data_IF_427079618824
#
_entry.id   IF_427079618824
#
_cell.length_a   1.000
_cell.length_b   1.000
_cell.length_c   1.000
_cell.angle_alpha   90.00
_cell.angle_beta   90.00
_cell.angle_gamma   90.00
#
_symmetry.space_group_name_H-M   'P 1'
#
loop_
_entity.id
_entity.type
_entity.pdbx_description
1 polymer ?
#
# COMPACT_ATOMS: atom_id res chain seq x y z
N UNK A 1 15.45 -31.98 46.33
CA UNK A 1 14.70 -32.58 45.09
C UNK A 1 14.35 -31.38 44.12
N UNK A 2 13.53 -30.24 45.18
CA UNK A 2 12.62 -29.42 44.16
C UNK A 2 14.13 -28.29 43.06
N UNK A 3 15.19 -27.78 43.63
CA UNK A 3 15.89 -26.95 42.86
C UNK A 3 16.49 -27.63 41.45
N UNK A 4 16.75 -29.48 41.42
CA UNK A 4 16.93 -30.19 40.38
C UNK A 4 15.75 -29.65 39.18
N UNK A 5 14.55 -29.77 39.19
CA UNK A 5 13.79 -29.65 38.15
C UNK A 5 13.10 -28.29 37.89
N UNK A 6 13.58 -27.30 38.50
CA UNK A 6 13.54 -25.96 38.30
C UNK A 6 14.70 -25.53 37.26
N UNK A 7 16.24 -26.01 37.61
CA UNK A 7 17.23 -25.94 36.63
C UNK A 7 17.07 -26.96 34.84
N UNK A 8 16.15 -27.84 35.81
CA UNK A 8 15.86 -28.72 34.18
C UNK A 8 14.74 -27.79 33.52
N UNK A 9 13.85 -27.40 34.07
CA UNK A 9 12.52 -27.05 33.34
C UNK A 9 13.35 -25.66 32.65
N UNK A 10 14.36 -24.49 33.07
CA UNK A 10 14.78 -23.43 32.68
C UNK A 10 16.06 -24.01 31.29
N UNK A 11 16.69 -25.13 31.74
CA UNK A 11 17.60 -25.47 30.35
C UNK A 11 16.75 -26.17 29.26
N UNK A 12 15.51 -26.86 29.34
CA UNK A 12 14.70 -27.31 28.11
C UNK A 12 14.18 -25.90 27.66
N UNK A 13 13.35 -25.07 28.53
CA UNK A 13 12.87 -23.51 27.76
C UNK A 13 13.80 -23.03 27.04
N UNK A 14 15.52 -22.69 27.59
CA UNK A 14 16.59 -22.43 26.80
C UNK A 14 16.63 -22.83 25.40
N UNK A 15 16.97 -24.45 25.35
CA UNK A 15 17.15 -25.08 24.23
C UNK A 15 15.89 -24.72 23.23
N UNK A 16 14.83 -25.21 23.91
CA UNK A 16 13.30 -25.28 22.76
C UNK A 16 13.43 -23.36 22.08
N UNK A 17 13.75 -22.73 23.01
CA UNK A 17 13.69 -21.06 22.15
C UNK A 17 14.94 -20.90 21.38
N UNK A 18 16.34 -21.62 21.73
CA UNK A 18 17.52 -21.48 20.92
C UNK A 18 17.86 -22.43 19.60
N UNK A 19 16.51 -23.70 19.76
CA UNK A 19 16.06 -24.32 18.36
C UNK A 19 15.18 -23.58 17.57
N UNK A 20 14.31 -22.85 18.02
CA UNK A 20 13.35 -21.95 17.15
C UNK A 20 13.64 -21.03 16.79
N UNK A 21 14.80 -20.52 17.52
CA UNK A 21 15.59 -19.08 16.77
C UNK A 21 16.68 -19.86 15.69
N UNK A 22 17.46 -20.55 15.66
CA UNK A 22 17.94 -21.39 15.14
C UNK A 22 17.64 -21.71 13.63
N UNK A 23 16.48 -22.13 13.75
CA UNK A 23 15.13 -22.98 12.43
C UNK A 23 14.13 -21.30 12.08
N UNK A 24 13.76 -20.32 12.65
CA UNK A 24 13.78 -18.88 12.19
C UNK A 24 14.59 -18.20 11.64
N UNK A 25 16.17 -18.95 11.57
CA UNK A 25 17.24 -17.78 10.90
C UNK A 25 17.41 -18.51 9.71
N UNK A 26 17.77 -19.94 9.85
CA UNK A 26 17.67 -21.01 9.06
C UNK A 26 17.25 -20.94 7.62
N UNK A 27 16.03 -21.35 8.03
CA UNK A 27 14.74 -21.16 7.02
C UNK A 27 14.01 -19.61 6.71
N UNK A 28 14.81 -18.51 7.19
CA UNK A 28 13.57 -17.43 7.18
C UNK A 28 12.58 -17.06 7.26
N UNK A 29 11.79 -18.09 8.48
CA UNK A 29 10.69 -17.96 8.74
C UNK A 29 9.90 -16.82 9.22
N UNK A 30 9.27 -15.85 8.61
CA UNK A 30 9.23 -14.37 9.35
C UNK A 30 8.46 -14.44 10.32
N UNK A 31 7.40 -15.49 10.53
CA UNK A 31 6.70 -15.50 11.91
C UNK A 31 7.12 -15.62 12.95
N UNK A 32 8.39 -16.45 12.82
CA UNK A 32 8.96 -17.09 14.39
C UNK A 32 10.22 -15.89 14.68
N UNK A 33 10.57 -15.16 13.60
CA UNK A 33 11.29 -14.04 14.18
C UNK A 33 10.58 -12.56 14.61
N UNK A 34 9.41 -12.35 14.13
CA UNK A 34 8.57 -11.53 14.62
C UNK A 34 7.82 -11.84 16.04
N UNK A 35 7.65 -13.25 16.39
CA UNK A 35 6.66 -13.71 17.51
C UNK A 35 7.78 -13.48 19.03
N UNK A 36 9.18 -13.61 18.63
CA UNK A 36 10.48 -13.81 19.88
C UNK A 36 10.88 -11.97 19.73
N UNK A 37 11.14 -11.60 18.46
CA UNK A 37 11.11 -9.83 18.26
C UNK A 37 10.07 -9.15 19.47
N UNK A 38 8.80 -9.70 19.35
CA UNK A 38 7.75 -9.20 20.36
C UNK A 38 7.71 -9.11 21.80
N UNK A 39 8.87 -9.59 22.12
CA UNK A 39 9.32 -10.34 23.54
C UNK A 39 10.29 -9.65 24.04
N UNK A 40 10.99 -8.96 23.14
CA UNK A 40 12.18 -8.00 23.38
C UNK A 40 12.19 -6.58 23.36
N UNK A 41 10.55 -6.22 23.34
CA UNK A 41 9.85 -5.05 22.96
C UNK A 41 11.14 -4.12 22.24
N UNK A 42 10.48 -2.82 22.00
CA UNK A 42 11.25 -1.73 20.96
C UNK A 42 12.49 -1.38 21.84
N UNK A 43 13.69 -1.29 20.86
CA UNK A 43 15.02 -0.85 22.24
C UNK A 43 14.69 0.37 22.34
N UNK A 44 13.83 1.43 21.47
CA UNK A 44 13.37 2.87 21.93
C UNK A 44 11.78 2.95 22.61
N UNK A 45 11.99 3.70 23.85
CA UNK A 45 10.52 4.01 24.52
C UNK A 45 9.77 4.38 23.31
N UNK A 46 8.45 3.66 23.18
CA UNK A 46 7.15 4.27 22.30
C UNK A 46 7.19 5.87 22.46
N UNK A 47 6.82 6.59 21.06
CA UNK A 47 6.63 7.68 21.36
C UNK A 47 5.13 8.24 21.01
N UNK A 48 4.45 7.47 20.70
CA UNK A 48 2.74 7.20 20.10
C UNK A 48 2.72 5.55 20.04
N UNK A 49 0.97 5.44 20.54
CA UNK A 49 0.74 4.13 20.76
C UNK A 49 -0.65 4.32 19.77
N UNK A 50 -1.43 2.94 19.30
CA UNK A 50 -2.18 3.06 18.84
C UNK A 50 -3.50 3.06 19.61
N UNK A 51 -3.67 3.01 20.36
CA UNK A 51 -4.76 3.51 21.96
C UNK A 51 -4.62 4.65 21.97
N UNK A 52 -3.18 5.58 21.81
CA UNK A 52 -3.49 7.24 21.65
C UNK A 52 -4.04 7.77 21.03
N UNK A 53 -3.68 7.22 19.33
CA UNK A 53 -4.31 7.67 18.41
C UNK A 53 -5.53 7.76 18.00
N UNK A 54 -6.19 6.13 18.39
CA UNK A 54 -7.84 5.76 18.70
C UNK A 54 -8.24 6.67 19.70
N UNK A 55 -7.95 7.33 20.65
CA UNK A 55 -8.66 8.11 21.63
C UNK A 55 -8.51 9.37 20.99
N UNK A 56 -7.72 9.33 20.42
CA UNK A 56 -7.76 10.83 19.34
C UNK A 56 -8.57 11.21 18.67
N UNK A 57 -8.65 10.21 18.07
CA UNK A 57 -10.10 10.43 17.15
C UNK A 57 -10.99 9.92 17.49
N UNK A 58 -11.52 9.76 18.60
CA UNK A 58 -13.10 9.57 19.64
C UNK A 58 -13.26 11.34 19.85
N UNK A 59 -12.15 11.90 20.24
CA UNK A 59 -12.44 12.84 20.99
C UNK A 59 -13.26 14.09 19.94
N UNK A 60 -14.10 14.53 20.47
CA UNK A 60 -15.05 15.46 20.10
C UNK A 60 -14.03 16.77 19.15
N UNK A 61 -14.07 17.05 18.34
CA UNK A 61 -13.69 18.45 17.93
C UNK A 61 -11.98 18.35 17.35
N UNK A 62 -11.29 16.85 17.75
CA UNK A 62 -10.24 16.80 17.22
C UNK A 62 -10.16 15.84 16.21
N UNK A 63 -9.41 16.47 15.29
CA UNK A 63 -8.70 16.06 14.13
C UNK A 63 -7.33 15.38 13.51
N UNK A 64 -7.46 14.51 13.40
CA UNK A 64 -6.17 13.47 13.24
C UNK A 64 -5.56 13.94 12.16
N UNK A 65 -4.36 14.61 12.53
CA UNK A 65 -3.55 15.23 10.67
C UNK A 65 -2.80 14.01 10.10
N UNK A 66 -2.83 14.01 9.08
CA UNK A 66 -2.22 13.41 8.44
C UNK A 66 -1.37 14.09 7.14
N UNK A 67 -0.05 13.62 7.01
CA UNK A 67 0.72 14.28 5.79
C UNK A 67 1.06 13.23 4.95
N UNK A 68 0.71 13.74 3.80
CA UNK A 68 0.62 12.71 2.26
C UNK A 68 1.81 13.11 1.91
N UNK A 69 2.89 11.97 1.59
CA UNK A 69 4.12 12.04 0.87
C UNK A 69 4.06 11.50 -0.15
N UNK A 70 3.86 11.97 -1.54
CA UNK A 70 4.38 11.26 -2.84
C UNK A 70 5.70 11.45 -2.55
N UNK A 71 6.14 10.10 -3.25
CA UNK A 71 7.86 9.82 -3.28
C UNK A 71 8.49 10.49 -4.36
N UNK A 72 9.58 10.74 -4.10
CA UNK A 72 10.61 11.19 -5.61
C UNK A 72 10.18 12.97 -5.71
N UNK A 73 10.61 13.33 -6.24
CA UNK A 73 10.58 14.55 -6.63
C UNK A 73 10.68 14.40 -9.06
N UNK A 74 10.88 15.65 -9.23
CA UNK A 74 10.39 16.17 -10.24
C UNK A 74 12.45 15.95 -10.97
N UNK A 75 13.48 16.39 -10.28
CA UNK A 75 14.42 16.65 -10.43
C UNK A 75 15.44 15.11 -9.70
N UNK A 76 14.84 14.28 -9.34
CA UNK A 76 15.31 13.10 -8.20
C UNK A 76 14.87 11.82 -9.50
N UNK A 77 16.17 11.11 -9.49
CA UNK A 77 15.69 9.63 -10.21
C UNK A 77 15.07 8.85 -9.76
N UNK A 78 13.63 8.77 -10.49
CA UNK A 78 12.53 7.80 -10.02
C UNK A 78 12.25 6.77 -10.98
N UNK A 79 11.88 5.69 -10.55
CA UNK A 79 11.57 4.68 -11.50
C UNK A 79 11.23 5.33 -12.80
N UNK A 80 11.39 4.91 -13.85
CA UNK A 80 10.53 4.95 -15.68
C UNK A 80 10.36 3.79 -15.91
N UNK A 81 9.16 4.37 -16.78
CA UNK A 81 8.56 3.05 -17.85
C UNK A 81 8.13 3.88 -19.47
N UNK A 82 8.90 3.81 -19.78
CA UNK A 82 8.68 4.86 -21.05
C UNK A 82 8.51 5.91 -21.10
N UNK A 83 7.62 6.86 -20.96
CA UNK A 83 6.84 7.76 -20.72
C UNK A 83 6.54 7.98 -19.25
N UNK A 84 6.34 7.32 -19.09
CA UNK A 84 5.83 6.99 -17.35
C UNK A 84 6.90 7.22 -16.09
N UNK A 85 6.73 8.25 -15.33
CA UNK A 85 7.48 8.73 -14.17
C UNK A 85 6.74 8.35 -12.96
N UNK A 86 7.75 7.54 -12.01
CA UNK A 86 7.04 7.12 -10.74
C UNK A 86 6.82 8.58 -10.10
N UNK A 87 7.40 9.46 -9.99
CA UNK A 87 7.46 10.58 -9.38
C UNK A 87 6.12 11.33 -9.71
N UNK A 88 5.74 11.36 -10.85
CA UNK A 88 4.32 11.87 -11.64
C UNK A 88 2.81 10.99 -10.27
N UNK A 89 3.08 9.71 -10.95
CA UNK A 89 2.36 9.03 -10.50
C UNK A 89 1.76 8.88 -9.06
N UNK A 90 2.83 9.19 -8.38
CA UNK A 90 3.29 9.45 -6.78
C UNK A 90 2.37 10.33 -6.74
N UNK A 91 2.69 11.53 -7.06
CA UNK A 91 2.10 13.07 -6.97
C UNK A 91 0.52 12.96 -7.33
N UNK A 92 -0.23 12.47 -8.18
CA UNK A 92 -1.12 12.06 -9.13
C UNK A 92 -2.09 11.03 -7.81
N UNK A 93 -1.42 10.16 -7.14
CA UNK A 93 -2.47 9.81 -6.03
C UNK A 93 -1.98 10.08 -5.47
N UNK A 94 -1.07 10.95 -4.80
CA UNK A 94 -1.08 11.46 -3.71
C UNK A 94 -2.36 13.12 -3.51
N UNK A 95 -2.29 13.68 -4.60
CA UNK A 95 -3.15 14.50 -4.97
C UNK A 95 -4.95 13.93 -4.53
N UNK A 96 -5.00 13.07 -5.26
CA UNK A 96 -6.29 11.97 -5.02
C UNK A 96 -6.78 11.42 -3.35
N UNK A 97 -5.38 11.06 -2.90
CA UNK A 97 -5.54 10.69 -1.33
C UNK A 97 -5.87 11.68 -0.28
N UNK A 98 -4.78 12.89 -0.94
CA UNK A 98 -5.52 14.64 -0.39
C UNK A 98 -6.85 14.64 0.08
N UNK A 99 -7.47 14.56 -1.44
CA UNK A 99 -8.89 15.35 -1.48
C UNK A 99 -9.84 14.51 -1.43
N UNK A 100 -9.58 13.10 -0.62
CA UNK A 100 -10.30 11.97 0.05
C UNK A 100 -10.11 12.51 1.65
N UNK A 101 -9.32 12.69 2.30
CA UNK A 101 -8.60 13.08 4.07
C UNK A 101 -9.15 14.84 3.56
N UNK A 102 -9.00 15.51 2.66
CA UNK A 102 -9.80 17.11 3.10
C UNK A 102 -11.12 17.37 3.04
N UNK A 103 -11.76 15.96 2.77
CA UNK A 103 -13.39 16.17 2.71
C UNK A 103 -14.01 15.36 3.96
N UNK A 104 -13.43 14.86 4.30
CA UNK A 104 -13.74 14.09 5.55
C UNK A 104 -12.74 14.96 7.24
N UNK A 105 -13.87 15.07 7.72
CA UNK A 105 -13.80 16.33 8.72
C UNK A 105 -13.72 15.76 9.97
N UNK A 106 -12.70 14.80 10.04
CA UNK A 106 -12.29 14.09 10.86
C UNK A 106 -10.60 13.54 10.95
N UNK A 107 -10.15 14.63 9.64
CA UNK A 107 -8.93 14.64 9.36
C UNK A 107 -8.16 16.35 9.11
N UNK A 108 -7.20 16.63 9.42
CA UNK A 108 -6.76 17.74 8.96
C UNK A 108 -5.47 17.09 7.91
N UNK A 109 -5.56 17.15 6.54
CA UNK A 109 -4.57 16.44 5.61
C UNK A 109 -3.82 17.32 5.24
N UNK A 110 -2.40 17.32 5.20
CA UNK A 110 -1.19 18.16 4.63
C UNK A 110 -0.75 17.36 3.57
N UNK A 111 -0.09 17.82 1.89
CA UNK A 111 0.50 17.12 1.20
C UNK A 111 2.15 17.78 1.05
N UNK A 112 2.73 17.33 1.02
CA UNK A 112 4.20 17.89 0.46
C UNK A 112 3.86 18.21 -1.17
N UNK A 113 4.09 17.64 -2.03
CA UNK A 113 3.61 17.77 -3.28
C UNK A 113 2.16 18.24 -3.71
N UNK A 114 2.20 18.91 -4.87
CA UNK A 114 0.95 19.40 -5.59
C UNK A 114 1.11 17.94 -7.09
N UNK A 115 -0.46 18.12 -7.68
CA UNK A 115 -0.28 17.25 -8.55
C UNK A 115 0.71 17.28 -9.81
N UNK A 116 1.43 18.11 -10.19
CA UNK A 116 2.15 18.64 -11.05
C UNK A 116 3.94 18.35 -10.50
N UNK A 117 3.83 17.51 -9.67
CA UNK A 117 4.90 17.08 -8.72
C UNK A 117 5.71 17.97 -8.20
N UNK A 118 5.39 19.10 -8.35
CA UNK A 118 6.32 20.03 -7.41
C UNK A 118 5.96 19.63 -6.15
N UNK A 119 7.19 20.27 -4.98
CA UNK A 119 6.99 20.37 -4.07
C UNK A 119 6.04 21.26 -3.54
N UNK A 120 4.82 21.23 -2.52
CA UNK A 120 3.85 22.63 -1.86
C UNK A 120 4.55 23.38 -1.30
N UNK A 121 4.42 24.80 -1.89
CA UNK A 121 4.96 26.66 -1.24
C UNK A 121 5.54 25.68 0.13
N UNK A 122 4.54 25.54 0.68
CA UNK A 122 4.81 25.47 2.45
C UNK A 122 5.81 24.54 2.50
N UNK A 123 5.73 23.58 1.91
CA UNK A 123 7.23 22.16 2.56
C UNK A 123 8.55 23.28 2.00
N UNK A 124 8.46 23.67 1.20
CA UNK A 124 9.50 24.25 0.28
C UNK A 124 10.61 25.43 1.00
N UNK A 125 9.42 26.58 1.54
CA UNK A 125 10.05 27.75 2.37
C UNK A 125 10.48 26.69 3.34
N UNK A 126 9.47 25.54 4.40
CA UNK A 126 10.38 24.73 5.15
C UNK A 126 11.59 24.47 5.17
N UNK A 127 11.82 23.79 3.91
CA UNK A 127 12.66 23.27 4.22
C UNK A 127 14.06 24.41 3.81
N UNK A 128 14.03 24.96 2.92
CA UNK A 128 14.93 26.12 2.53
C UNK A 128 15.41 27.33 3.82
N UNK A 129 14.19 27.21 4.78
CA UNK A 129 14.40 28.14 6.07
C UNK A 129 15.18 27.06 7.52
N UNK A 130 14.75 26.35 7.22
CA UNK A 130 15.62 25.20 8.46
C UNK A 130 16.59 24.23 7.78
N UNK A 131 17.31 24.41 6.99
CA UNK A 131 18.39 23.87 6.65
C UNK A 131 18.83 22.93 7.47
N UNK A 132 19.95 24.01 8.04
CA UNK A 132 20.75 23.79 9.01
C UNK A 132 20.18 22.56 10.35
N UNK A 133 19.61 22.87 10.91
CA UNK A 133 18.36 22.52 11.77
C UNK A 133 18.15 21.06 11.01
N UNK A 134 17.84 20.83 9.81
CA UNK A 134 17.25 19.87 9.44
C UNK A 134 18.91 18.73 9.80
N UNK A 135 19.67 19.55 8.78
CA UNK A 135 21.13 18.69 9.01
C UNK A 135 21.39 18.14 10.49
N UNK A 136 21.53 19.07 11.21
CA UNK A 136 21.70 18.69 13.18
C UNK A 136 20.86 17.86 13.39
N UNK A 137 19.67 17.71 12.98
CA UNK A 137 18.68 16.61 13.17
C UNK A 137 18.95 15.53 12.38
N UNK A 138 19.35 15.07 11.11
CA UNK A 138 19.90 13.83 10.96
C UNK A 138 20.88 13.22 11.36
N UNK A 139 22.29 14.11 11.88
CA UNK A 139 23.21 13.87 12.51
C UNK A 139 22.95 13.19 13.66
N UNK A 140 21.94 14.13 14.34
CA UNK A 140 21.67 14.07 15.67
C UNK A 140 21.22 12.36 16.03
N UNK A 141 19.88 12.00 14.76
CA UNK A 141 19.20 10.59 14.22
C UNK A 141 20.03 9.64 14.23
N UNK A 142 20.91 10.04 13.69
CA UNK A 142 22.09 8.70 13.14
C UNK A 142 22.96 8.21 14.29
N UNK A 143 23.68 9.69 14.69
CA UNK A 143 24.19 9.44 16.26
C UNK A 143 23.87 8.40 17.48
N UNK A 144 22.13 9.02 17.73
CA UNK A 144 21.37 8.13 18.36
C UNK A 144 21.42 6.56 18.19
N UNK A 145 21.01 6.19 16.62
CA UNK A 145 21.09 4.78 16.20
C UNK A 145 22.71 4.10 16.19
N UNK A 146 23.85 4.67 16.14
CA UNK A 146 24.73 4.21 16.16
C UNK A 146 25.67 3.68 17.92
N UNK A 147 24.59 5.05 19.14
CA UNK A 147 24.71 5.03 20.31
C UNK A 147 24.42 3.44 20.31
N UNK A 148 22.55 3.25 19.96
CA UNK A 148 21.70 1.90 20.50
C UNK A 148 22.58 0.55 19.64
N UNK A 149 23.00 1.08 18.84
CA UNK A 149 23.83 -0.60 18.48
C UNK A 149 24.86 -0.74 19.00
N UNK A 150 25.62 -0.12 19.24
CA UNK A 150 26.82 -0.39 19.97
C UNK A 150 26.21 -0.88 21.67
N UNK A 151 25.07 -0.44 22.60
CA UNK A 151 24.57 -0.96 22.95
C UNK A 151 23.82 -1.93 23.06
N UNK A 152 24.03 -2.72 22.02
CA UNK A 152 23.55 -4.17 21.60
C UNK A 152 21.53 -3.92 20.78
N UNK A 153 21.46 -2.92 20.23
CA UNK A 153 20.22 -3.08 19.28
C UNK A 153 20.02 -3.86 18.26
N UNK A 154 19.53 -4.84 17.96
CA UNK A 154 19.87 -5.48 16.77
C UNK A 154 19.99 -4.72 15.55
N UNK A 155 20.70 -4.99 14.37
CA UNK A 155 21.08 -4.51 13.15
C UNK A 155 20.73 -5.99 12.34
N UNK A 156 19.64 -5.25 11.64
CA UNK A 156 19.09 -6.20 10.61
C UNK A 156 19.61 -6.49 9.58
N UNK A 157 20.73 -7.15 8.75
CA UNK A 157 20.89 -7.49 7.56
C UNK A 157 19.99 -8.37 6.44
N UNK A 158 18.52 -8.04 6.87
CA UNK A 158 18.23 -8.95 5.90
C UNK A 158 17.14 -7.76 5.17
N UNK A 159 17.42 -7.52 4.63
CA UNK A 159 16.47 -6.15 3.76
C UNK A 159 16.43 -6.33 2.32
N UNK A 160 15.31 -5.97 2.05
CA UNK A 160 15.25 -5.61 0.35
C UNK A 160 15.68 -4.40 0.55
N UNK A 161 16.18 -4.37 -1.37
CA UNK A 161 16.74 -3.46 -1.58
C UNK A 161 16.43 -2.63 -2.01
N UNK A 162 16.28 -1.45 -1.73
CA UNK A 162 16.42 0.05 -2.03
C UNK A 162 17.38 0.85 -2.91
N UNK A 163 17.09 1.55 -3.63
CA UNK A 163 17.98 2.56 -4.39
C UNK A 163 18.20 3.48 -3.00
N UNK A 164 19.86 3.70 -3.10
CA UNK A 164 20.38 4.64 -2.48
C UNK A 164 19.71 6.44 -2.70
N UNK A 165 18.94 7.11 -1.47
CA UNK A 165 18.50 8.42 -1.93
C UNK A 165 19.62 9.07 -2.05
N UNK A 166 20.06 10.06 -2.92
CA UNK A 166 20.76 11.28 -3.07
C UNK A 166 20.90 11.93 -1.63
N UNK A 167 21.95 12.74 -1.15
CA UNK A 167 22.74 13.87 0.06
C UNK A 167 20.87 14.44 -0.06
N UNK A 168 20.90 14.94 -0.76
CA UNK A 168 19.64 15.99 -0.72
C UNK A 168 18.55 15.26 -0.80
N UNK A 169 17.58 14.46 -1.26
CA UNK A 169 16.89 13.45 -1.14
C UNK A 169 16.75 12.90 0.15
N UNK A 170 18.05 12.40 0.58
CA UNK A 170 18.03 12.12 2.24
C UNK A 170 17.68 13.26 3.12
N UNK A 171 18.31 14.63 3.22
CA UNK A 171 17.84 16.01 3.73
C UNK A 171 16.56 16.32 3.75
N UNK A 172 16.04 15.87 2.89
CA UNK A 172 14.22 16.08 2.90
C UNK A 172 13.58 15.05 3.28
N UNK A 173 13.77 14.06 3.28
CA UNK A 173 13.22 13.15 3.80
C UNK A 173 13.32 13.77 5.66
N UNK A 174 14.57 13.82 5.87
CA UNK A 174 14.60 14.23 7.27
C UNK A 174 14.40 15.63 7.61
N UNK A 175 13.81 16.25 6.54
CA UNK A 175 13.27 17.46 6.81
C UNK A 175 11.17 17.16 7.22
N UNK A 176 11.15 15.93 6.42
CA UNK A 176 9.80 15.60 6.23
C UNK A 176 9.68 14.80 7.99
N UNK A 177 10.31 14.42 8.21
CA UNK A 177 10.36 13.51 9.72
C UNK A 177 10.37 15.27 10.70
N UNK A 178 11.77 15.52 10.59
CA UNK A 178 11.32 16.54 11.22
C UNK A 178 10.08 17.55 11.83
N UNK A 179 9.72 17.86 10.07
CA UNK A 179 8.36 19.25 9.85
C UNK A 179 7.08 18.37 10.81
N UNK A 180 6.97 16.78 10.74
CA UNK A 180 6.02 16.43 11.07
C UNK A 180 5.76 16.05 12.79
N UNK A 181 7.39 15.53 13.15
CA UNK A 181 7.52 15.61 14.95
C UNK A 181 6.93 17.07 15.56
N UNK A 182 7.27 18.07 14.52
CA UNK A 182 7.48 19.44 14.77
C UNK A 182 5.91 20.43 15.00
N UNK A 183 5.14 19.64 14.31
CA UNK A 183 3.78 19.77 14.02
C UNK A 183 2.92 18.50 14.57
N UNK A 184 3.14 17.99 15.31
CA UNK A 184 2.33 16.65 15.92
C UNK A 184 1.63 15.72 15.19
N UNK A 185 2.15 15.59 13.99
CA UNK A 185 1.40 14.79 13.04
C UNK A 185 1.63 12.90 13.38
N UNK A 186 0.60 13.03 13.32
CA UNK A 186 -0.38 11.99 13.87
C UNK A 186 0.51 10.66 12.80
N UNK A 187 -0.08 10.83 11.41
CA UNK A 187 0.50 10.17 10.41
C UNK A 187 0.99 10.58 9.12
N UNK A 188 1.67 9.98 8.96
CA UNK A 188 2.95 10.38 8.06
C UNK A 188 3.03 9.31 6.85
N UNK A 189 1.95 9.48 5.82
CA UNK A 189 1.82 8.13 4.69
C UNK A 189 2.66 8.75 3.48
N UNK A 190 3.67 8.03 3.01
CA UNK A 190 4.69 7.81 1.65
C UNK A 190 4.03 6.62 1.02
N UNK A 191 4.00 7.47 -0.38
CA UNK A 191 3.60 6.89 -1.51
C UNK A 191 4.84 6.47 -2.88
N UNK A 192 4.75 5.29 -3.24
CA UNK A 192 5.70 5.03 -4.20
C UNK A 192 4.98 4.23 -5.42
N UNK A 193 5.95 3.63 -6.17
CA UNK A 193 5.78 2.72 -7.17
C UNK A 193 6.84 2.08 -7.31
N UNK A 194 6.72 0.45 -7.55
CA UNK A 194 7.94 -0.24 -7.47
C UNK A 194 8.70 -0.40 -8.73
N UNK A 195 9.99 -0.23 -8.84
CA UNK A 195 10.59 -0.82 -10.35
C UNK A 195 11.79 -2.12 -10.17
N UNK A 196 11.67 -3.09 -11.03
CA UNK A 196 12.95 -3.66 -10.82
C UNK A 196 13.92 -3.93 -11.25
N UNK A 197 15.07 -4.27 -10.58
CA UNK A 197 16.36 -3.65 -11.03
C UNK A 197 16.53 -4.58 -12.22
N UNK A 198 17.39 -4.50 -13.04
CA UNK A 198 17.36 -4.84 -14.05
C UNK A 198 16.71 -5.89 -15.51
N UNK A 199 15.85 -4.94 -15.35
CA UNK A 199 14.51 -5.50 -16.50
C UNK A 199 14.60 -4.57 -17.99
N UNK A 200 14.51 -5.27 -18.90
CA UNK A 200 15.14 -4.16 -20.46
C UNK A 200 14.14 -3.02 -20.45
N UNK A 201 15.03 -1.79 -20.59
CA UNK A 201 14.59 -1.12 -20.85
C UNK A 201 13.73 -0.58 -21.79
N UNK A 202 12.22 -0.11 -21.71
CA UNK A 202 10.77 -0.61 -22.57
C UNK A 202 9.95 -1.66 -22.13
N UNK A 203 10.74 -2.28 -21.49
CA UNK A 203 9.90 -3.87 -21.13
C UNK A 203 9.74 -4.07 -19.69
N UNK A 204 8.31 -4.59 -19.59
CA UNK A 204 7.55 -4.70 -18.29
C UNK A 204 8.87 -5.78 -17.46
N UNK A 205 8.78 -5.35 -15.90
CA UNK A 205 9.85 -6.54 -15.16
C UNK A 205 9.17 -8.17 -14.88
N UNK A 206 9.25 -8.59 -14.11
CA UNK A 206 9.24 -10.12 -13.40
C UNK A 206 8.14 -9.80 -12.52
N UNK A 207 8.08 -8.84 -11.55
CA UNK A 207 7.09 -8.81 -10.36
C UNK A 207 6.02 -7.74 -10.48
N UNK A 208 5.01 -8.09 -9.51
CA UNK A 208 3.94 -7.38 -9.67
C UNK A 208 3.41 -6.98 -8.61
N UNK A 209 2.44 -6.27 -8.22
CA UNK A 209 1.45 -6.28 -6.69
C UNK A 209 2.22 -5.37 -5.80
N UNK A 210 1.44 -4.99 -5.30
CA UNK A 210 1.84 -3.88 -3.66
C UNK A 210 2.51 -4.70 -2.63
N UNK A 211 3.23 -3.47 -2.11
CA UNK A 211 3.95 -3.74 -0.66
C UNK A 211 3.61 -2.76 0.23
N UNK A 212 3.76 -2.57 1.25
CA UNK A 212 3.65 -2.18 2.49
C UNK A 212 4.79 -2.03 3.15
N UNK A 213 5.73 -1.08 3.79
CA UNK A 213 6.50 -0.76 4.66
C UNK A 213 6.08 0.12 5.96
N UNK A 214 7.14 -0.76 7.32
CA UNK A 214 6.36 0.06 7.86
C UNK A 214 8.45 -0.08 9.05
N UNK A 215 8.04 0.80 9.88
CA UNK A 215 9.69 0.80 11.08
C UNK A 215 9.52 -0.53 11.36
N UNK A 216 10.95 -0.81 11.50
CA UNK A 216 11.28 -2.48 12.20
C UNK A 216 11.11 -2.13 13.61
N UNK A 217 10.67 -3.28 14.79
CA UNK A 217 10.36 -3.27 15.92
C UNK A 217 10.85 -2.83 16.88
N UNK A 218 12.21 -2.58 16.68
CA UNK A 218 13.02 -1.47 18.05
C UNK A 218 12.49 -0.26 17.82
N UNK A 219 12.25 0.43 16.66
CA UNK A 219 12.00 1.53 16.19
C UNK A 219 10.72 2.07 17.26
N UNK A 220 10.45 3.30 17.48
CA UNK A 220 9.90 3.88 19.12
C UNK A 220 8.16 4.04 18.01
N UNK A 221 8.34 4.18 16.55
CA UNK A 221 6.81 4.23 15.74
C UNK A 221 6.44 3.27 15.63
N UNK A 222 7.07 1.84 15.65
CA UNK A 222 6.73 0.54 15.39
C UNK A 222 5.09 0.39 15.51
N UNK A 223 4.90 -0.08 16.80
CA UNK A 223 3.96 -0.54 17.19
C UNK A 223 2.92 -0.07 16.56
N UNK A 224 2.35 1.27 16.58
CA UNK A 224 1.68 1.92 16.25
C UNK A 224 1.67 2.17 14.62
N UNK A 225 2.63 2.32 13.79
CA UNK A 225 2.97 2.05 12.19
C UNK A 225 2.06 0.80 11.93
N UNK A 226 2.78 -0.36 12.50
CA UNK A 226 2.26 -1.37 12.05
C UNK A 226 0.60 -2.53 12.15
N UNK A 227 -0.09 -1.38 13.35
CA UNK A 227 -1.29 -1.54 13.59
C UNK A 227 -2.40 -0.91 12.64
N UNK A 228 -1.73 0.19 11.94
CA UNK A 228 -2.49 0.83 11.29
C UNK A 228 -2.38 -0.03 9.84
N UNK A 229 -1.05 -0.06 9.71
CA UNK A 229 -0.94 -0.97 8.48
C UNK A 229 -1.34 -2.13 7.82
N UNK A 230 -2.46 -3.17 9.10
CA UNK A 230 -2.45 -4.02 8.54
C UNK A 230 -4.36 -4.04 8.28
N UNK A 231 -5.12 -3.02 8.92
CA UNK A 231 -6.30 -2.97 8.09
C UNK A 231 -5.84 -2.31 6.57
N UNK A 232 -5.09 -1.37 6.25
CA UNK A 232 -4.76 -1.04 4.93
C UNK A 232 -4.47 -2.03 4.06
N UNK A 233 -3.43 -3.15 4.55
CA UNK A 233 -2.84 -3.93 3.53
C UNK A 233 -4.48 -4.97 3.59
N UNK A 234 -4.74 -5.02 4.63
CA UNK A 234 -6.44 -5.96 4.49
C UNK A 234 -7.53 -5.50 3.28
N UNK A 235 -7.13 -4.39 3.20
CA UNK A 235 -8.43 -3.31 2.81
C UNK A 235 -7.95 -3.21 0.85
N UNK A 236 -6.57 -3.55 0.64
CA UNK A 236 -5.77 -3.71 -0.66
C UNK A 236 -5.40 -4.80 -1.28
N UNK A 237 -5.77 -5.82 -0.34
CA UNK A 237 -5.99 -7.09 -0.50
C UNK A 237 -7.33 -7.92 -1.53
N UNK A 238 -8.50 -6.90 -0.82
CA UNK A 238 -9.66 -7.29 -1.55
C UNK A 238 -9.72 -7.06 -2.92
N UNK A 239 -8.85 -6.27 -3.45
CA UNK A 239 -9.07 -5.76 -4.92
C UNK A 239 -7.98 -5.50 -5.49
N UNK A 240 -6.26 -5.87 -5.33
CA UNK A 240 -5.09 -5.83 -5.77
C UNK A 240 -4.30 -6.76 -5.52
N UNK A 241 -3.57 -7.18 -6.05
CA UNK A 241 -2.80 -8.40 -6.25
C UNK A 241 -1.15 -7.82 -5.16
N UNK A 242 -1.09 -9.10 -3.53
CA UNK A 242 0.10 -8.44 -3.35
C UNK A 242 1.46 -8.45 -4.09
N UNK A 243 2.60 -8.06 -3.59
CA UNK A 243 3.55 -8.36 -4.59
C UNK A 243 4.29 -9.40 -4.25
N UNK A 244 4.53 -10.47 -5.97
CA UNK A 244 5.33 -11.57 -6.07
C UNK A 244 6.85 -11.54 -5.96
N UNK A 245 7.31 -10.30 -5.73
CA UNK A 245 8.81 -10.70 -4.92
C UNK A 245 9.12 -11.20 -3.71
N UNK A 246 9.90 -12.23 -3.90
CA UNK A 246 9.84 -13.08 -2.37
C UNK A 246 10.01 -12.66 -0.86
N UNK A 247 10.75 -11.79 -1.38
CA UNK A 247 11.08 -10.40 0.02
C UNK A 247 10.14 -9.90 0.87
N UNK A 248 8.85 -9.71 -0.47
CA UNK A 248 7.47 -8.73 -0.14
C UNK A 248 6.45 -9.57 -0.35
N UNK A 249 6.78 -10.99 -0.12
CA UNK A 249 5.46 -11.97 -0.32
C UNK A 249 4.37 -11.70 0.68
N UNK A 250 4.38 -11.11 1.90
CA UNK A 250 3.81 -10.93 2.58
C UNK A 250 2.70 -9.16 2.78
N UNK A 251 3.55 -8.42 2.01
CA UNK A 251 2.94 -7.43 1.60
C UNK A 251 2.71 -6.40 2.47
N UNK A 252 3.36 -7.07 3.54
CA UNK A 252 4.10 -5.95 5.25
C UNK A 252 5.39 -6.26 5.71
N UNK A 253 6.05 -5.30 5.43
CA UNK A 253 7.91 -5.38 5.77
C UNK A 253 7.92 -4.59 6.61
N UNK A 254 8.78 -4.86 7.31
CA UNK A 254 9.66 -4.31 8.50
C UNK A 254 11.10 -3.81 8.06
N UNK A 255 11.49 -2.49 8.23
CA UNK A 255 12.41 -2.03 7.60
C UNK A 255 13.05 -1.06 8.37
N UNK A 256 14.39 -1.00 8.53
CA UNK A 256 14.71 -0.20 9.91
C UNK A 256 16.14 1.19 9.19
N UNK A 257 15.86 0.90 7.68
CA UNK A 257 16.88 2.06 7.21
C UNK A 257 16.30 2.59 6.11
N UNK A 258 14.80 2.81 6.02
CA UNK A 258 14.08 3.71 4.99
C UNK A 258 13.78 4.56 5.86
N UNK A 259 14.23 6.21 5.60
CA UNK A 259 14.54 7.41 6.49
C UNK A 259 12.93 7.48 5.80
N UNK A 260 11.89 6.87 4.97
CA UNK A 260 10.37 7.59 5.09
C UNK A 260 9.90 7.08 6.41
N UNK A 261 10.22 5.88 6.67
CA UNK A 261 9.37 4.99 7.78
C UNK A 261 10.09 5.47 9.22
N UNK A 262 10.99 6.27 9.02
CA UNK A 262 11.70 7.34 10.36
C UNK A 262 13.07 5.97 10.70
N UNK A 263 13.65 5.79 9.73
CA UNK A 263 15.42 5.15 10.13
C UNK A 263 16.03 6.13 11.39
N UNK A 264 16.57 5.60 11.82
CA UNK A 264 17.42 6.40 13.02
C UNK A 264 17.18 6.81 14.53
N UNK A 265 15.30 6.28 14.31
CA UNK A 265 14.53 6.64 15.17
C UNK A 265 14.10 8.37 14.96
N UNK A 266 13.92 8.52 13.72
CA UNK A 266 13.69 10.02 13.16
C UNK A 266 12.29 10.30 13.35
N UNK A 267 11.43 9.26 13.44
CA UNK A 267 9.83 10.04 13.58
C UNK A 267 9.09 9.16 15.13
N UNK A 268 8.30 10.13 15.42
CA UNK A 268 7.83 10.25 16.87
C UNK A 268 6.18 9.45 16.80
N UNK A 269 5.74 9.93 15.75
CA UNK A 269 4.24 9.42 14.81
C UNK A 269 4.44 7.93 14.12
N UNK A 270 3.02 7.74 13.48
CA UNK A 270 3.06 6.79 12.64
C UNK A 270 3.32 6.71 11.39
N UNK A 271 4.43 6.11 10.62
CA UNK A 271 4.76 6.19 9.33
C UNK A 271 5.02 5.27 8.73
N UNK A 272 3.78 5.09 7.04
CA UNK A 272 3.61 4.02 6.33
C UNK A 272 4.41 4.19 5.28
N UNK A 273 5.06 3.13 4.56
CA UNK A 273 5.40 3.34 3.17
C UNK A 273 4.29 2.51 1.86
N UNK A 274 3.60 2.86 1.15
CA UNK A 274 3.29 1.97 0.30
C UNK A 274 3.73 1.80 -1.04
N UNK A 275 4.13 0.72 -1.40
CA UNK A 275 4.48 0.20 -3.21
C UNK A 275 3.20 -0.02 -3.67
N UNK A 276 2.57 0.43 -4.60
CA UNK A 276 1.53 0.15 -4.81
C UNK A 276 1.55 -0.74 -6.20
N UNK A 277 2.47 -1.54 -6.36
CA UNK A 277 2.61 -2.14 -7.56
C UNK A 277 4.19 -1.63 -8.40
N UNK A 278 4.23 -2.04 -9.86
CA UNK A 278 5.23 -1.99 -10.34
C UNK A 278 5.00 -1.54 -11.43
N UNK A 279 5.64 -0.02 -11.79
CA UNK A 279 5.46 0.90 -12.91
C UNK A 279 5.05 0.67 -14.34
N UNK A 280 5.39 -0.80 -14.28
CA UNK A 280 4.97 -1.34 -15.91
C UNK A 280 4.10 -2.04 -15.59
N UNK A 281 3.36 -2.40 -14.71
CA UNK A 281 1.95 -3.09 -14.97
C UNK A 281 1.03 -2.52 -15.53
N UNK A 282 0.29 -3.41 -16.35
CA UNK A 282 -0.56 -2.87 -17.74
C UNK A 282 -1.69 -2.09 -16.99
N UNK A 283 -2.31 -1.66 -15.83
CA UNK A 283 -3.56 -0.94 -15.52
C UNK A 283 -2.46 0.67 -15.05
N UNK A 284 -1.05 0.57 -15.17
CA UNK A 284 -0.61 1.98 -14.81
C UNK A 284 -0.16 2.12 -16.29
N UNK A 285 0.86 1.15 -16.90
CA UNK A 285 1.42 1.49 -18.12
C UNK A 285 -0.12 1.82 -19.69
N UNK A 286 -1.32 2.07 -19.18
CA UNK A 286 -2.12 2.56 -20.22
C UNK A 286 -2.45 3.35 -19.74
N UNK A 287 -2.79 4.71 -20.37
CA UNK A 287 -2.92 6.02 -20.20
C UNK A 287 -4.40 6.13 -20.05
N UNK A 288 -5.41 5.21 -20.05
CA UNK A 288 -6.62 5.47 -20.20
C UNK A 288 -6.96 5.08 -18.90
N UNK A 289 -6.05 3.81 -18.32
CA UNK A 289 -6.81 3.40 -17.37
C UNK A 289 -6.02 3.63 -16.18
N UNK A 290 -4.88 4.36 -15.83
CA UNK A 290 -3.99 4.83 -14.80
C UNK A 290 -4.86 5.94 -14.02
N UNK A 291 -5.22 6.88 -14.60
CA UNK A 291 -5.64 7.95 -13.31
C UNK A 291 -6.66 7.53 -13.16
N UNK A 292 -7.42 6.53 -13.57
CA UNK A 292 -8.73 5.64 -12.73
C UNK A 292 -8.46 4.39 -11.90
N UNK A 293 -7.13 3.97 -11.76
CA UNK A 293 -6.68 3.00 -10.93
C UNK A 293 -5.76 3.87 -10.04
N UNK A 294 -5.37 4.89 -10.05
CA UNK A 294 -4.44 6.03 -9.39
C UNK A 294 -5.87 6.10 -8.23
N UNK A 295 -6.64 6.84 -8.96
CA UNK A 295 -8.07 7.02 -7.78
C UNK A 295 -8.64 6.09 -6.50
N UNK A 296 -8.22 5.07 -7.58
CA UNK A 296 -9.22 3.76 -6.97
C UNK A 296 -8.61 3.59 -5.72
N UNK A 297 -6.92 3.15 -5.91
CA UNK A 297 -5.80 2.96 -5.15
C UNK A 297 -5.97 4.24 -3.62
N UNK A 298 -5.97 5.19 -3.98
CA UNK A 298 -6.13 6.64 -3.13
C UNK A 298 -7.57 6.28 -2.30
N UNK A 299 -8.80 5.54 -3.01
CA UNK A 299 -10.19 5.87 -2.39
C UNK A 299 -9.32 4.02 -1.04
N UNK A 300 -8.95 3.39 -1.88
CA UNK A 300 -8.78 1.92 -0.87
C UNK A 300 -7.89 2.44 0.07
N UNK A 301 -6.81 3.09 0.27
CA UNK A 301 -5.68 3.42 0.90
C UNK A 301 -7.11 4.03 2.68
N UNK A 302 -7.36 5.57 1.50
CA UNK A 302 -8.28 5.79 2.78
C UNK A 302 -9.44 5.41 3.61
N UNK A 303 -9.76 4.55 2.69
CA UNK A 303 -11.03 3.04 3.29
C UNK A 303 -10.00 2.50 4.48
N UNK A 304 -8.59 2.12 3.86
CA UNK A 304 -7.90 1.28 4.77
C UNK A 304 -7.80 1.74 6.46
N UNK A 305 -7.23 3.32 5.91
CA UNK A 305 -6.67 3.89 7.07
C UNK A 305 -7.87 4.11 7.97
N UNK A 306 -9.04 4.84 7.43
CA UNK A 306 -10.23 4.80 8.27
C UNK A 306 -10.79 3.12 9.27
N UNK A 307 -10.77 2.20 8.73
CA UNK A 307 -10.21 1.15 8.97
C UNK A 307 -10.07 0.74 10.18
N UNK A 308 -8.65 1.70 10.52
CA UNK A 308 -7.69 1.85 12.18
C UNK A 308 -8.57 1.87 13.14
N UNK A 309 -9.06 3.13 12.36
CA UNK A 309 -9.95 3.82 13.38
C UNK A 309 -10.95 3.11 13.72
N UNK A 310 -11.97 2.34 13.01
CA UNK A 310 -12.52 1.79 13.31
C UNK A 310 -14.07 2.49 12.88
N UNK A 311 -14.05 3.12 11.58
CA UNK A 311 -14.87 3.61 11.19
C UNK A 311 -15.22 3.40 10.12
N UNK A 312 -16.87 3.15 9.65
CA UNK A 312 -16.87 2.83 8.12
C UNK A 312 -17.94 3.67 7.49
N UNK A 313 -17.80 4.88 7.79
CA UNK A 313 -18.62 5.91 6.86
C UNK A 313 -17.25 6.18 6.15
N UNK A 314 -17.95 6.22 4.49
CA UNK A 314 -17.16 6.10 3.85
C UNK A 314 -17.43 7.62 2.92
N UNK A 315 -17.24 8.08 1.96
CA UNK A 315 -17.19 9.25 1.67
C UNK A 315 -17.24 8.56 -0.29
N UNK A 316 -17.16 7.35 -0.16
CA UNK A 316 -17.74 6.89 -1.99
C UNK A 316 -19.10 6.09 -1.59
N UNK A 317 -19.93 6.45 -2.79
CA UNK A 317 -21.27 5.45 -3.05
C UNK A 317 -22.09 3.90 -2.47
N UNK A 318 -22.58 3.25 -2.78
CA UNK A 318 -23.36 2.21 -2.68
C UNK A 318 -22.50 1.11 -2.79
N UNK A 319 -21.11 1.20 -3.64
CA UNK A 319 -20.55 -0.08 -4.18
C UNK A 319 -19.29 -0.12 -3.88
N UNK A 320 -18.87 0.83 -2.61
CA UNK A 320 -17.33 0.44 -2.19
C UNK A 320 -16.27 0.87 -2.68
N UNK A 321 -16.25 1.15 -4.32
CA UNK A 321 -15.50 1.52 -5.08
C UNK A 321 -15.07 2.95 -5.64
N UNK A 322 -14.45 3.46 -6.45
CA UNK A 322 -14.43 4.56 -7.28
C UNK A 322 -14.76 4.19 -9.39
N UNK A 323 -14.93 2.76 -9.31
CA UNK A 323 -14.97 2.34 -10.16
C UNK A 323 -16.24 2.07 -10.68
N UNK A 324 -17.36 1.70 -9.67
CA UNK A 324 -18.87 2.03 -9.85
C UNK A 324 -19.35 2.99 -9.22
N UNK A 325 -20.99 3.50 -10.11
CA UNK A 325 -21.27 3.01 -11.18
C UNK A 325 -20.31 3.13 -12.51
N UNK A 326 -21.01 2.32 -13.68
CA UNK A 326 -20.46 3.07 -15.01
C UNK A 326 -21.31 2.13 -15.83
N UNK A 327 -21.71 2.89 -17.22
CA UNK A 327 -22.51 2.42 -18.56
C UNK A 327 -21.80 1.87 -19.14
N UNK A 328 -22.00 0.99 -19.82
CA UNK A 328 -21.36 0.19 -20.95
C UNK A 328 -22.01 0.33 -22.31
N UNK A 329 -21.71 1.18 -23.11
CA UNK A 329 -22.11 1.40 -24.44
C UNK A 329 -21.76 0.74 -25.56
N UNK A 330 -20.20 -0.06 -25.26
CA UNK A 330 -19.49 -0.62 -26.50
C UNK A 330 -19.18 -2.39 -26.08
N UNK A 331 -19.60 -3.04 -26.96
CA UNK A 331 -19.45 -4.85 -26.60
C UNK A 331 -18.30 -5.11 -26.49
N UNK A 332 -17.69 -5.91 -25.25
CA UNK A 332 -16.23 -6.26 -24.90
C UNK A 332 -16.07 -7.62 -25.46
N UNK A 333 -14.74 -8.01 -25.88
CA UNK A 333 -13.88 -9.13 -26.14
C UNK A 333 -12.78 -9.27 -26.05
N UNK A 334 -12.25 -10.61 -25.53
CA UNK A 334 -10.99 -11.16 -25.57
C UNK A 334 -10.07 -10.50 -26.64
N UNK A 335 -9.08 -9.71 -26.01
CA UNK A 335 -7.79 -8.88 -27.40
C UNK A 335 -8.18 -8.04 -27.64
N UNK A 336 -9.03 -7.38 -27.65
CA UNK A 336 -9.81 -5.50 -28.14
C UNK A 336 -8.61 -4.71 -26.57
N UNK A 337 -8.02 -4.20 -26.97
CA UNK A 337 -6.86 -2.86 -26.20
C UNK A 337 -8.16 -1.65 -26.31
N UNK A 338 -8.80 -1.61 -27.38
CA UNK A 338 -9.39 0.01 -27.54
C UNK A 338 -10.26 0.47 -26.28
N UNK A 339 -11.03 -0.72 -25.69
CA UNK A 339 -11.80 -0.63 -24.39
C UNK A 339 -11.34 -0.89 -23.00
N UNK A 340 -9.95 -0.50 -22.85
CA UNK A 340 -9.52 -0.54 -21.87
C UNK A 340 -9.97 -0.09 -20.42
N UNK A 341 -10.20 1.18 -20.34
CA UNK A 341 -11.52 1.49 -19.40
C UNK A 341 -12.44 0.93 -19.11
N UNK A 342 -13.37 0.47 -20.30
CA UNK A 342 -14.56 -0.30 -19.74
C UNK A 342 -14.08 -1.87 -19.19
N UNK A 343 -13.02 -2.35 -19.69
CA UNK A 343 -12.49 -3.31 -19.14
C UNK A 343 -12.38 -3.67 -17.51
N UNK A 344 -12.02 -2.27 -17.21
CA UNK A 344 -11.14 -2.04 -15.98
C UNK A 344 -12.19 -1.81 -15.18
N UNK A 345 -13.80 -1.31 -15.47
CA UNK A 345 -14.97 -1.43 -14.61
C UNK A 345 -15.82 -2.70 -14.41
N UNK A 346 -15.38 -3.36 -16.24
CA UNK A 346 -16.42 -5.02 -15.78
C UNK A 346 -15.84 -5.37 -15.00
N UNK A 347 -13.98 -5.65 -14.70
CA UNK A 347 -13.25 -6.21 -13.81
C UNK A 347 -13.93 -6.42 -12.59
N UNK A 348 -14.16 -5.07 -12.37
CA UNK A 348 -14.72 -4.26 -10.97
C UNK A 348 -15.91 -5.20 -10.66
N UNK A 349 -17.10 -4.82 -11.61
CA UNK A 349 -18.21 -4.95 -11.61
C UNK A 349 -18.36 -6.85 -11.46
N UNK A 350 -18.06 -7.68 -12.15
CA UNK A 350 -17.66 -9.11 -12.00
C UNK A 350 -16.64 -9.28 -10.34
N UNK A 351 -15.94 -8.73 -9.86
CA UNK A 351 -15.54 -9.39 -8.43
C UNK A 351 -16.34 -8.92 -7.53
N UNK A 352 -17.58 -7.74 -7.67
CA UNK A 352 -18.49 -7.43 -6.80
C UNK A 352 -19.48 -8.34 -6.80
N UNK A 353 -20.03 -9.47 -8.35
CA UNK A 353 -21.01 -10.44 -8.41
C UNK A 353 -20.04 -11.53 -7.90
N UNK A 354 -19.08 -11.50 -7.65
CA UNK A 354 -17.96 -12.74 -6.71
C UNK A 354 -17.27 -13.97 -7.71
N UNK A 355 -17.18 -13.42 -8.89
CA UNK A 355 -17.41 -13.85 -10.25
C UNK A 355 -15.63 -13.25 -10.80
N UNK A 356 -14.84 -12.97 -10.20
CA UNK A 356 -13.38 -12.67 -10.75
C UNK A 356 -13.04 -11.99 -9.13
N UNK A 357 -11.17 -12.51 -9.34
CA UNK A 357 -11.23 -13.79 -10.24
C UNK A 357 -11.76 -14.45 -9.85
N UNK A 358 -11.57 -15.62 -11.67
CA UNK A 358 -12.39 -16.90 -11.42
C UNK A 358 -11.68 -17.82 -10.49
N UNK A 359 -12.57 -18.96 -10.22
CA UNK A 359 -12.13 -19.66 -9.62
C UNK A 359 -10.84 -20.58 -9.32
N UNK A 360 -10.63 -20.85 -8.44
CA UNK A 360 -8.84 -21.57 -7.67
C UNK A 360 -7.93 -20.15 -8.84
N UNK A 361 -8.21 -18.74 -8.76
CA UNK A 361 -7.41 -17.62 -8.87
C UNK A 361 -7.54 -16.94 -7.96
N UNK A 362 -6.41 -16.20 -8.00
CA UNK A 362 -6.04 -14.52 -7.14
C UNK A 362 -5.90 -13.46 -7.79
N UNK A 363 -5.93 -12.35 -7.34
CA UNK A 363 -5.28 -10.90 -7.76
C UNK A 363 -3.88 -11.15 -8.67
N UNK A 364 -2.81 -12.24 -7.94
CA UNK A 364 -1.80 -12.16 -8.62
C UNK A 364 -2.22 -13.24 -10.20
N UNK A 365 -3.10 -13.84 -10.34
CA UNK A 365 -3.42 -14.27 -11.56
C UNK A 365 -3.92 -13.93 -12.37
N UNK A 366 -5.00 -12.63 -11.96
CA UNK A 366 -6.12 -12.17 -12.54
C UNK A 366 -6.01 -10.52 -12.00
N UNK A 367 -5.23 -9.76 -12.19
CA UNK A 367 -5.36 -8.12 -11.58
C UNK A 367 -6.59 -7.57 -12.33
N UNK A 368 -7.00 -6.50 -11.75
CA UNK A 368 -7.73 -5.87 -12.29
C UNK A 368 -6.94 -5.04 -13.17
N UNK A 369 -7.07 -4.85 -14.33
CA UNK A 369 -5.79 -4.39 -14.78
C UNK A 369 -6.06 -3.28 -16.39
N UNK A 370 -7.91 -4.09 -16.29
CA UNK A 370 -8.41 -3.30 -17.98
C UNK A 370 -7.64 -4.08 -18.82
N UNK A 371 -7.52 -5.30 -19.24
CA UNK A 371 -6.87 -6.42 -20.04
C UNK A 371 -7.97 -7.56 -19.88
N UNK A 372 -9.15 -7.29 -21.43
CA UNK A 372 -9.68 -8.99 -21.65
C UNK A 372 -9.25 -9.77 -21.66
N UNK A 373 -8.59 -10.75 -20.83
CA UNK A 373 -7.22 -11.80 -20.94
C UNK A 373 -8.51 -12.65 -20.70
N UNK A 374 -7.92 -14.23 -20.11
CA UNK A 374 -8.19 -15.25 -20.28
C UNK A 374 -9.28 -14.96 -18.82
N UNK A 375 -9.01 -14.48 -17.85
CA UNK A 375 -9.96 -14.46 -16.65
C UNK A 375 -10.97 -13.67 -16.78
N UNK A 376 -10.81 -12.78 -17.29
CA UNK A 376 -11.71 -11.84 -17.60
C UNK A 376 -13.54 -12.55 -18.72
N UNK A 377 -12.95 -13.00 -19.64
CA UNK A 377 -13.29 -14.10 -20.05
C UNK A 377 -14.35 -15.09 -19.77
N UNK A 378 -13.30 -16.12 -18.84
CA UNK A 378 -14.27 -16.85 -17.93
C UNK A 378 -15.14 -16.06 -17.02
N UNK A 379 -14.53 -15.42 -16.69
CA UNK A 379 -15.62 -14.06 -15.68
C UNK A 379 -16.76 -13.95 -16.06
N UNK A 380 -17.04 -13.15 -17.42
CA UNK A 380 -17.81 -13.00 -18.43
C UNK A 380 -18.90 -14.27 -18.35
N UNK A 381 -18.64 -15.31 -18.87
CA UNK A 381 -19.03 -16.85 -19.04
C UNK A 381 -20.16 -17.40 -17.99
N UNK A 382 -19.43 -17.05 -16.82
CA UNK A 382 -20.04 -17.47 -15.30
C UNK A 382 -21.01 -16.29 -15.15
N UNK A 383 -20.58 -14.99 -15.68
CA UNK A 383 -21.69 -13.79 -15.20
C UNK A 383 -23.22 -14.23 -16.29
N UNK A 384 -23.01 -14.77 -17.50
CA UNK A 384 -23.85 -14.68 -18.47
C UNK A 384 -24.67 -15.89 -17.57
N UNK A 385 -24.00 -16.93 -17.43
CA UNK A 385 -24.64 -18.42 -16.84
C UNK A 385 -25.68 -18.21 -15.63
N UNK A 386 -25.00 -16.87 -14.83
CA UNK A 386 -25.72 -16.77 -13.53
C UNK A 386 -26.89 -15.92 -13.62
N UNK A 387 -27.23 -15.20 -14.82
CA UNK A 387 -28.06 -14.27 -15.14
C UNK A 387 -28.68 -15.15 -16.53
N UNK A 388 -28.87 -16.43 -16.60
CA UNK A 388 -29.38 -17.15 -17.93
C UNK A 388 -30.41 -16.40 -18.51
N UNK A 389 -31.41 -16.47 -17.84
CA UNK A 389 -32.71 -15.39 -18.11
C UNK A 389 -32.88 -14.55 -19.10
N UNK A 390 -32.13 -13.38 -18.30
CA UNK A 390 -32.22 -12.63 -18.84
C UNK A 390 -31.44 -12.33 -20.08
N UNK A 391 -30.26 -13.26 -20.32
CA UNK A 391 -28.94 -12.91 -21.37
C UNK A 391 -29.13 -14.23 -22.44
N UNK A 392 -28.87 -15.46 -21.61
CA UNK A 392 -28.88 -16.48 -22.75
C UNK A 392 -30.36 -16.96 -23.20
N UNK A 393 -31.36 -17.02 -22.98
CA UNK A 393 -32.98 -16.78 -22.99
C UNK A 393 -33.12 -16.56 -24.42
N UNK A 394 -33.29 -17.66 -25.57
CA UNK A 394 -33.90 -17.02 -26.95
C UNK A 394 -34.87 -17.85 -27.31
N UNK A 395 -36.15 -17.92 -27.71
CA UNK A 395 -37.24 -18.40 -28.51
C UNK A 395 -37.42 -20.06 -27.40
N UNK A 396 -38.15 -19.69 -26.26
CA UNK A 396 -37.59 -20.46 -25.18
C UNK A 396 -36.38 -21.37 -24.64
N UNK A 397 -35.18 -21.41 -25.42
CA UNK A 397 -34.18 -21.83 -25.13
C UNK A 397 -32.72 -21.13 -24.25
N UNK A 398 -32.51 -21.91 -24.11
CA UNK A 398 -31.01 -21.11 -23.20
C UNK A 398 -29.80 -21.23 -24.32
N UNK A 399 -29.43 -20.84 -24.48
CA UNK A 399 -27.98 -20.75 -25.75
C UNK A 399 -26.65 -20.79 -24.65
N UNK A 400 -25.31 -21.22 -24.95
CA UNK A 400 -24.25 -21.59 -24.61
C UNK A 400 -23.77 -20.06 -24.19
N UNK A 401 -23.12 -19.41 -22.63
CA UNK A 401 -22.62 -18.63 -22.73
C UNK A 401 -21.11 -18.56 -23.46
N UNK A 402 -20.99 -17.34 -23.86
CA UNK A 402 -19.91 -17.39 -25.14
C UNK A 402 -18.68 -16.90 -24.21
N UNK A 403 -18.71 -15.63 -23.09
CA UNK A 403 -17.15 -14.99 -22.74
C UNK A 403 -17.17 -14.09 -23.78
N UNK A 404 -18.36 -13.07 -24.21
CA UNK A 404 -18.27 -12.04 -25.18
C UNK A 404 -19.45 -11.38 -24.45
N UNK A 405 -18.93 -9.89 -23.45
CA UNK A 405 -19.86 -8.80 -23.25
C UNK A 405 -20.55 -8.38 -24.44
N UNK A 406 -21.58 -9.49 -25.01
CA UNK A 406 -22.50 -8.58 -26.33
C UNK A 406 -23.91 -7.62 -25.62
N UNK A 407 -24.63 -7.22 -26.64
CA UNK A 407 -25.57 -6.25 -26.24
C UNK A 407 -26.68 -6.66 -24.98
N UNK A 408 -26.87 -8.31 -24.71
CA UNK A 408 -27.56 -8.19 -23.99
C UNK A 408 -26.64 -8.45 -22.64
N UNK A 409 -25.62 -8.41 -22.72
CA UNK A 409 -25.02 -8.95 -21.29
C UNK A 409 -24.70 -7.63 -20.74
N UNK A 410 -24.61 -6.33 -21.72
CA UNK A 410 -24.39 -4.75 -21.58
C UNK A 410 -25.66 -4.41 -20.91
N UNK A 411 -26.70 -4.69 -21.09
CA UNK A 411 -27.84 -4.54 -20.73
C UNK A 411 -28.17 -4.84 -19.23
N UNK A 412 -27.60 -6.32 -18.78
CA UNK A 412 -27.93 -6.68 -17.92
C UNK A 412 -26.82 -6.11 -16.49
N UNK A 413 -25.56 -5.85 -17.17
CA UNK A 413 -24.67 -4.87 -16.83
C UNK A 413 -24.97 -3.60 -15.97
N UNK A 414 -25.75 -2.99 -17.50
CA UNK A 414 -25.88 -1.34 -17.21
C UNK A 414 -27.34 -1.41 -16.24
N UNK A 415 -28.43 -2.85 -16.13
CA UNK A 415 -29.49 -2.52 -15.08
C UNK A 415 -29.00 -2.83 -13.94
N UNK A 416 -28.07 -3.21 -13.40
CA UNK A 416 -27.33 -3.96 -12.00
C UNK A 416 -26.12 -2.30 -11.79
N UNK A 417 -25.41 -1.85 -12.53
CA UNK A 417 -23.94 -1.17 -12.19
C UNK A 417 -23.85 0.41 -12.83
N UNK A 418 -24.97 0.45 -13.77
CA UNK A 418 -25.46 1.71 -14.65
C UNK A 418 -25.52 2.58 -13.99
N UNK A 419 -25.22 4.24 -14.28
CA UNK A 419 -26.02 5.46 -13.86
C UNK A 419 -27.23 5.78 -14.05
#
# INVERSE_FOLDING_TARGET
MQKTGTIFIIFVVFLFFSFFTYIGYEYNLPYVGSALRYVAGPFFAERITPEQILASYKTENNKIKILIVPGHDNDSVSAQFKEIKESQMNAELGQELFEFFQKDDKFEAYATRVKNGDYSQWFSDYFESNKEEVEKFREDSQRQMRQAVEQGMPANGNQVYHNSATDNDSLRLYAINKWANENNIEVVFHIHFNDYPGRKWGQPGKYSGFSIYVPEYQLPNHRASSELAKPLKNQLEKYFAKSDLPAESFALIEDQELIAVGSNASRDGVSVLAEYGYIYEPQFANKETRGIMLKELAYQTYVGIKKFFGDTNLLAGNYETTLLPHTWNNPLKKGVVSESKDILHLQMALHKERLYPPENKTFNDCPISGVFGNCTFEAVKKFQEKHAAEILEENDKIEKASGFAGPKTLARLNEIYGE
#
